data_IF_202533342353
#
_entry.id   IF_202533342353
#
_cell.length_a   1.000
_cell.length_b   1.000
_cell.length_c   1.000
_cell.angle_alpha   90.00
_cell.angle_beta   90.00
_cell.angle_gamma   90.00
#
_symmetry.space_group_name_H-M   'P 1'
#
loop_
_entity.id
_entity.type
_entity.pdbx_description
1 polymer ?
#
# COMPACT_ATOMS: atom_id res chain seq x y z
N UNK A 1 -18.00 11.79 11.81
CA UNK A 1 -16.77 10.55 12.12
C UNK A 1 -16.43 10.35 10.36
N UNK A 2 -14.80 10.27 10.43
CA UNK A 2 -14.80 9.93 8.91
C UNK A 2 -14.65 8.88 8.71
N UNK A 3 -15.58 8.14 8.09
CA UNK A 3 -15.35 7.08 7.26
C UNK A 3 -14.05 6.29 6.93
N UNK A 4 -13.57 5.61 7.67
CA UNK A 4 -12.05 5.18 7.62
C UNK A 4 -12.13 3.62 6.53
N UNK A 5 -11.54 4.01 5.30
CA UNK A 5 -10.99 3.02 4.39
C UNK A 5 -10.74 1.80 4.80
N UNK A 6 -10.56 0.82 3.77
CA UNK A 6 -9.91 -0.46 4.18
C UNK A 6 -9.34 -0.65 3.22
N UNK A 7 -8.33 -1.78 3.39
CA UNK A 7 -7.30 -2.07 2.28
C UNK A 7 -8.53 -3.34 1.32
N UNK A 8 -8.59 -3.25 0.27
CA UNK A 8 -8.92 -4.61 -0.51
C UNK A 8 -8.25 -5.48 -0.12
N UNK A 9 -7.06 -5.96 -0.01
CA UNK A 9 -6.40 -7.09 -0.33
C UNK A 9 -6.61 -7.72 1.70
N UNK A 10 -6.27 -6.88 2.10
CA UNK A 10 -5.57 -7.54 3.80
C UNK A 10 -6.51 -6.51 4.35
N UNK A 11 -7.69 -6.15 4.49
CA UNK A 11 -8.89 -5.77 5.27
C UNK A 11 -8.57 -4.47 6.25
N UNK A 12 -6.98 -4.44 5.87
CA UNK A 12 -6.16 -3.45 7.12
C UNK A 12 -6.81 -1.49 6.84
N UNK A 13 -7.22 -1.10 8.33
CA UNK A 13 -7.75 0.01 8.04
C UNK A 13 -7.19 1.10 8.56
N UNK A 14 -7.28 1.66 7.58
CA UNK A 14 -6.72 3.33 7.43
C UNK A 14 -6.36 3.94 9.22
N UNK A 15 -5.34 4.38 9.47
CA UNK A 15 -5.18 5.38 10.71
C UNK A 15 -5.19 4.42 11.50
N UNK A 16 -5.15 2.94 11.83
CA UNK A 16 -4.89 1.82 12.64
C UNK A 16 -3.03 1.65 12.83
N UNK A 17 -2.53 1.30 14.00
CA UNK A 17 -1.06 0.91 13.81
C UNK A 17 -1.46 -0.65 13.01
N UNK A 18 -0.28 -0.70 12.16
CA UNK A 18 -0.02 -2.33 12.52
C UNK A 18 1.22 -3.14 13.14
N UNK A 19 0.32 -4.67 13.80
CA UNK A 19 1.23 -5.07 14.80
C UNK A 19 2.48 -5.52 14.57
N UNK A 20 3.23 -5.34 12.71
CA UNK A 20 4.85 -5.59 12.81
C UNK A 20 4.87 -3.72 12.16
N UNK A 21 6.03 -4.14 12.67
CA UNK A 21 6.59 -2.90 11.74
C UNK A 21 6.20 -0.92 12.65
N UNK A 22 5.06 -1.65 13.70
CA UNK A 22 4.98 0.01 14.20
C UNK A 22 4.67 1.18 13.03
N UNK A 23 4.22 1.35 11.69
CA UNK A 23 3.76 2.41 10.97
C UNK A 23 2.16 2.66 10.98
N UNK A 24 1.50 3.36 10.60
CA UNK A 24 0.47 3.73 10.59
C UNK A 24 -0.29 3.23 9.56
N UNK A 25 -1.10 2.63 8.95
CA UNK A 25 -1.50 1.91 7.91
C UNK A 25 -2.36 3.38 7.25
N UNK A 26 -1.25 3.54 5.96
CA UNK A 26 -2.17 5.06 4.89
C UNK A 26 -2.54 3.93 3.68
N UNK A 27 -3.59 4.19 3.41
CA UNK A 27 -4.45 3.91 2.15
C UNK A 27 -3.98 4.69 0.90
N UNK A 28 -4.27 4.27 -0.50
CA UNK A 28 -3.89 4.92 -1.53
C UNK A 28 -5.35 4.62 -2.55
N UNK A 29 -5.90 5.10 -2.96
CA UNK A 29 -6.78 4.99 -4.13
C UNK A 29 -5.79 4.80 -5.61
N UNK A 30 -6.20 3.31 -5.73
CA UNK A 30 -5.20 2.73 -7.36
C UNK A 30 -6.54 2.41 -7.83
N UNK A 31 -6.22 2.34 -9.28
CA UNK A 31 -6.72 1.62 -10.16
C UNK A 31 -6.36 0.39 -10.20
N UNK A 32 -7.37 -0.74 -10.86
CA UNK A 32 -6.87 -2.08 -11.00
C UNK A 32 -6.87 -2.49 -12.56
N UNK A 33 -5.67 -3.20 -13.04
CA UNK A 33 -6.01 -3.36 -14.63
C UNK A 33 -7.30 -3.49 -15.09
N UNK A 34 -8.05 -4.02 -14.25
CA UNK A 34 -9.55 -3.75 -14.91
C UNK A 34 -10.80 -2.71 -14.76
N UNK A 35 -10.02 -1.91 -14.45
CA UNK A 35 -10.30 -0.31 -14.05
C UNK A 35 -11.39 0.30 -12.79
N UNK A 36 -11.43 -0.82 -11.65
CA UNK A 36 -11.95 -0.56 -10.61
C UNK A 36 -10.88 0.07 -9.69
N UNK A 37 -11.35 0.94 -9.37
CA UNK A 37 -10.79 1.54 -7.68
C UNK A 37 -10.93 1.16 -6.73
N UNK A 38 -9.98 1.20 -6.29
CA UNK A 38 -9.85 0.01 -4.90
C UNK A 38 -9.21 0.98 -3.70
N UNK A 39 -9.28 0.57 -2.70
CA UNK A 39 -8.25 1.21 -1.59
C UNK A 39 -7.33 -0.10 -1.08
N UNK A 40 -5.47 0.49 -1.11
CA UNK A 40 -4.89 0.00 -0.88
C UNK A 40 -3.67 0.29 0.03
N UNK A 41 -3.13 -0.33 1.39
CA UNK A 41 -2.14 -0.14 2.22
C UNK A 41 -1.14 -0.21 1.33
N UNK A 42 0.02 1.12 1.61
CA UNK A 42 1.71 0.40 1.43
C UNK A 42 2.50 -0.67 1.02
N UNK A 43 1.70 -1.30 2.35
CA UNK A 43 2.14 -3.33 2.01
C UNK A 43 1.42 -3.23 0.20
N UNK A 44 0.36 -3.68 0.54
CA UNK A 44 -0.45 -4.53 -0.61
C UNK A 44 -0.11 -3.90 -2.25
N UNK A 45 -0.23 -2.30 -2.06
CA UNK A 45 0.53 -1.88 -3.25
C UNK A 45 1.63 -2.53 -3.84
N UNK A 46 2.77 -2.74 -3.17
CA UNK A 46 4.27 -3.56 -3.33
C UNK A 46 4.00 -5.29 -3.35
N UNK A 47 2.92 -5.63 -3.19
CA UNK A 47 2.99 -6.74 -3.13
C UNK A 47 2.08 -7.28 -4.29
N UNK A 48 0.64 -6.95 -4.43
CA UNK A 48 0.49 -7.01 -5.62
C UNK A 48 0.01 -5.92 -6.96
N UNK A 49 1.50 -5.25 -7.00
CA UNK A 49 1.72 -4.12 -7.93
C UNK A 49 0.99 -4.49 -10.00
N UNK A 50 1.18 -6.24 -9.69
CA UNK A 50 1.04 -7.31 -10.81
C UNK A 50 -0.97 -6.94 -10.77
N UNK A 51 -0.85 -6.57 -10.10
CA UNK A 51 -3.11 -6.36 -10.30
C UNK A 51 -3.60 -4.94 -9.82
N UNK A 52 -2.77 -4.21 -10.18
CA UNK A 52 -2.71 -2.66 -10.30
C UNK A 52 -2.07 -1.88 -11.64
N UNK A 53 -3.25 -0.79 -11.79
CA UNK A 53 -2.78 -0.20 -13.12
C UNK A 53 -2.18 0.95 -11.99
N UNK A 54 -0.68 1.35 -12.04
CA UNK A 54 -0.39 2.63 -11.14
C UNK A 54 0.54 2.76 -12.22
N UNK A 55 -0.01 4.08 -12.69
CA UNK A 55 0.39 5.45 -13.36
C UNK A 55 2.32 5.45 -13.12
N UNK A 56 2.98 4.47 -13.71
CA UNK A 56 4.25 4.15 -13.23
C UNK A 56 5.27 2.57 -13.40
N UNK A 57 5.10 2.39 -14.92
CA UNK A 57 5.60 1.14 -15.66
C UNK A 57 7.22 1.72 -15.78
N UNK A 58 7.89 2.96 -15.16
CA UNK A 58 9.09 3.67 -15.01
C UNK A 58 9.53 3.85 -13.85
N UNK A 59 8.99 4.64 -12.87
CA UNK A 59 8.98 5.33 -11.68
C UNK A 59 9.89 4.08 -10.62
N UNK A 60 10.72 3.64 -11.09
CA UNK A 60 11.42 2.81 -9.74
C UNK A 60 11.67 3.60 -8.67
N UNK A 61 11.70 4.85 -8.63
CA UNK A 61 12.49 5.84 -7.49
C UNK A 61 11.19 5.34 -6.27
N UNK A 62 10.12 5.56 -6.92
CA UNK A 62 9.13 5.73 -6.15
C UNK A 62 8.80 4.55 -5.10
N UNK A 63 8.56 3.65 -5.58
CA UNK A 63 8.26 2.46 -4.95
C UNK A 63 9.63 1.44 -4.76
N UNK A 64 10.98 2.53 -4.72
CA UNK A 64 12.12 2.42 -3.99
C UNK A 64 12.16 2.41 -2.67
N UNK A 65 11.47 4.00 -2.75
CA UNK A 65 11.47 4.43 -1.22
C UNK A 65 10.17 4.11 -0.37
N UNK A 66 9.07 3.10 -0.97
CA UNK A 66 8.34 2.38 -0.02
C UNK A 66 9.01 1.41 0.42
N UNK A 67 10.05 0.73 -0.51
CA UNK A 67 10.80 -0.85 -0.17
C UNK A 67 11.33 -0.23 0.45
N UNK A 68 12.30 1.18 0.94
CA UNK A 68 13.56 1.06 1.22
C UNK A 68 12.95 1.49 2.76
N UNK A 69 11.54 1.92 3.03
CA UNK A 69 10.83 1.92 4.47
C UNK A 69 10.67 0.70 5.22
N UNK A 70 10.27 -0.32 4.46
CA UNK A 70 10.10 -2.05 4.65
C UNK A 70 11.03 -2.39 4.90
N UNK A 71 12.06 -2.67 4.30
CA UNK A 71 13.68 -3.20 4.53
C UNK A 71 14.43 -2.92 6.09
N UNK A 72 13.86 -1.64 6.13
CA UNK A 72 14.35 -1.39 8.19
C UNK A 72 13.58 -2.05 8.61
N UNK A 73 12.75 -2.76 8.64
CA UNK A 73 11.99 -3.44 9.91
C UNK A 73 12.18 -4.93 9.80
N UNK A 74 12.98 -5.51 8.95
CA UNK A 74 14.06 -6.77 9.01
C UNK A 74 15.16 -6.91 8.84
N UNK A 75 15.64 -5.95 9.22
CA UNK A 75 17.37 -6.45 9.60
C UNK A 75 17.79 -5.60 10.70
N UNK A 76 16.95 -5.79 11.73
CA UNK A 76 17.70 -5.02 13.29
C UNK A 76 17.37 -6.62 14.45
#
# INVERSE_FOLDING_TARGET
>A
MKEKHRCEFCEAVEGKPRPLGRFIVELEKVKTQKGKEIYVCQSCVVHNRDKLDLPGKGDEKGILKIMKRCKRVFTG
#
